data_IF_411557739430
#
_entry.id   IF_411557739430
#
_cell.length_a   1.000
_cell.length_b   1.000
_cell.length_c   1.000
_cell.angle_alpha   90.00
_cell.angle_beta   90.00
_cell.angle_gamma   90.00
#
_symmetry.space_group_name_H-M   'P 1'
#
loop_
_entity.id
_entity.type
_entity.pdbx_description
1 polymer ?
#
# COMPACT_ATOMS: atom_id res chain seq x y z
N UNK A 1 -14.70 8.04 -10.42
CA UNK A 1 -13.26 7.40 -10.81
C UNK A 1 -13.34 6.02 -10.87
N UNK A 2 -12.67 4.87 -11.43
CA UNK A 2 -12.95 3.88 -11.78
C UNK A 2 -12.11 3.09 -10.30
N UNK A 3 -12.97 2.25 -9.81
CA UNK A 3 -12.28 1.48 -8.78
C UNK A 3 -10.84 1.07 -8.91
N UNK A 4 -10.16 1.50 -7.69
CA UNK A 4 -8.64 0.92 -7.97
C UNK A 4 -9.05 -0.66 -7.66
N UNK A 5 -7.87 -1.12 -8.47
CA UNK A 5 -7.67 -3.12 -8.20
C UNK A 5 -6.81 -2.87 -6.95
N UNK A 6 -7.19 -3.61 -5.74
CA UNK A 6 -7.27 -4.14 -4.74
C UNK A 6 -5.71 -4.65 -4.69
N UNK A 7 -4.57 -4.45 -3.59
CA UNK A 7 -3.68 -4.56 -3.44
C UNK A 7 -3.85 -6.22 -3.59
N UNK A 8 -2.54 -6.53 -4.30
CA UNK A 8 -2.03 -7.90 -4.60
C UNK A 8 -0.87 -8.31 -3.15
N UNK A 9 -1.18 -9.88 -3.16
CA UNK A 9 -0.25 -10.35 -1.49
C UNK A 9 1.17 -9.99 -1.34
N UNK A 10 1.42 -9.57 -2.81
CA UNK A 10 3.41 -8.90 -2.40
C UNK A 10 2.69 -7.44 -1.89
N UNK A 11 2.32 -6.51 -2.86
CA UNK A 11 2.24 -4.99 -1.71
C UNK A 11 1.17 -5.31 -0.38
N UNK A 12 0.53 -6.05 -0.27
CA UNK A 12 0.14 -6.59 1.00
C UNK A 12 1.05 -6.77 2.05
N UNK A 13 2.04 -7.66 1.84
CA UNK A 13 2.95 -8.02 2.91
C UNK A 13 3.63 -6.99 3.03
N UNK A 14 4.28 -6.70 1.64
CA UNK A 14 5.54 -5.09 2.29
C UNK A 14 4.98 -3.96 2.59
N UNK A 15 3.34 -3.35 2.77
CA UNK A 15 2.96 -2.80 3.00
C UNK A 15 2.76 -2.85 5.08
N UNK A 16 2.32 -4.37 5.23
CA UNK A 16 2.08 -5.02 6.19
C UNK A 16 3.11 -4.81 7.15
N UNK A 17 4.30 -5.15 6.33
CA UNK A 17 6.28 -5.29 7.25
C UNK A 17 5.87 -3.88 7.58
N UNK A 18 5.94 -2.36 6.71
CA UNK A 18 6.19 -1.29 7.12
C UNK A 18 5.19 -0.85 8.07
N UNK A 19 3.81 -1.08 8.93
CA UNK A 19 2.71 -0.81 9.60
C UNK A 19 3.09 -1.77 10.60
N UNK A 20 3.58 -3.34 10.43
CA UNK A 20 4.01 -3.50 11.90
C UNK A 20 5.23 -4.81 11.63
N UNK A 21 6.17 -3.87 12.22
CA UNK A 21 7.50 -3.95 11.41
C UNK A 21 7.96 -5.17 12.51
N UNK A 22 7.84 -5.02 13.62
CA UNK A 22 7.89 -6.31 14.87
C UNK A 22 7.21 -7.78 14.90
N UNK A 23 6.67 -7.92 13.84
CA UNK A 23 5.42 -8.34 13.75
C UNK A 23 6.25 -9.33 12.51
N UNK A 24 5.92 -8.65 11.50
CA UNK A 24 6.32 -9.23 9.98
C UNK A 24 7.52 -8.55 10.28
N UNK A 25 8.39 -9.18 10.51
CA UNK A 25 10.18 -9.21 10.19
C UNK A 25 11.16 -9.26 8.90
N UNK A 26 10.66 -10.17 8.42
CA UNK A 26 11.41 -10.56 7.15
C UNK A 26 10.45 -11.01 5.71
N UNK A 27 10.54 -11.66 4.82
CA UNK A 27 10.61 -12.33 3.68
C UNK A 27 10.12 -13.34 3.55
N UNK A 28 10.91 -14.44 5.22
CA UNK A 28 10.17 -15.85 4.85
C UNK A 28 8.80 -16.30 4.75
N UNK A 29 8.83 -17.39 4.01
CA UNK A 29 7.15 -18.23 4.29
C UNK A 29 6.46 -18.15 5.35
N UNK A 30 7.11 -17.93 6.09
CA UNK A 30 5.89 -17.73 7.26
C UNK A 30 5.47 -16.16 7.44
N UNK A 31 6.11 -15.41 7.77
CA UNK A 31 5.57 -13.78 7.56
C UNK A 31 5.19 -13.78 6.27
N UNK A 32 4.83 -14.50 5.33
CA UNK A 32 4.26 -14.13 4.22
C UNK A 32 2.77 -15.04 4.28
N UNK A 33 2.63 -16.15 4.84
CA UNK A 33 1.49 -16.42 5.40
C UNK A 33 0.92 -15.58 6.43
N UNK A 34 1.38 -15.32 6.99
CA UNK A 34 1.05 -14.22 8.18
C UNK A 34 0.26 -13.22 7.66
N UNK A 35 0.89 -12.34 6.52
CA UNK A 35 0.61 -11.29 5.72
C UNK A 35 -0.81 -11.76 4.95
N UNK A 36 -0.92 -13.36 4.14
CA UNK A 36 -1.93 -13.37 3.72
C UNK A 36 -3.32 -13.63 4.37
N UNK A 37 -3.24 -13.91 5.89
CA UNK A 37 -4.31 -14.35 6.96
C UNK A 37 -5.06 -12.51 7.12
N UNK A 38 -3.74 -11.55 7.12
CA UNK A 38 -4.77 -10.29 6.80
C UNK A 38 -5.15 -10.02 5.85
N UNK A 39 -4.90 -10.23 4.37
CA UNK A 39 -5.66 -10.05 3.31
C UNK A 39 -7.51 -10.54 3.27
N UNK A 40 -7.46 -11.80 4.07
CA UNK A 40 -8.80 -12.46 3.99
C UNK A 40 -9.38 -11.29 4.71
N UNK A 41 -8.84 -10.49 6.03
CA UNK A 41 -9.68 -9.28 6.12
C UNK A 41 -10.70 -8.37 6.32
N UNK A 42 -12.23 -8.68 6.56
CA UNK A 42 -13.29 -7.85 6.00
C UNK A 42 -13.20 -6.25 7.35
N UNK A 43 -13.30 -5.17 6.38
CA UNK A 43 -13.50 -4.50 7.32
C UNK A 43 -14.58 -3.38 7.46
N UNK A 44 -15.30 -3.69 8.36
CA UNK A 44 -17.26 -3.65 8.45
C UNK A 44 -17.01 -1.37 8.94
N UNK A 45 -17.79 -0.94 8.45
CA UNK A 45 -17.72 0.60 8.60
C UNK A 45 -18.89 1.02 9.66
N UNK A 46 -19.50 -0.51 10.12
CA UNK A 46 -20.92 -0.27 10.90
C UNK A 46 -22.21 0.52 10.41
N UNK A 47 -21.77 0.80 8.93
CA UNK A 47 -23.40 0.72 8.07
C UNK A 47 -23.72 -0.45 7.75
N UNK A 48 -22.84 -1.85 7.41
CA UNK A 48 -23.43 -3.19 6.78
C UNK A 48 -22.50 -3.05 5.98
N UNK A 49 -21.68 -2.06 5.46
CA UNK A 49 -20.56 -1.99 4.30
C UNK A 49 -19.59 -2.88 4.75
N UNK A 50 -19.08 -4.26 4.10
CA UNK A 50 -18.15 -4.75 4.39
C UNK A 50 -16.91 -4.26 3.16
N UNK A 51 -15.77 -4.43 3.29
CA UNK A 51 -15.13 -4.50 2.33
C UNK A 51 -13.42 -4.84 2.35
N UNK A 52 -13.45 -6.01 1.82
CA UNK A 52 -11.73 -6.49 2.05
C UNK A 52 -10.60 -5.47 2.15
N UNK A 53 -9.86 -6.14 3.62
CA UNK A 53 -8.72 -5.23 3.45
C UNK A 53 -7.95 -4.54 2.16
N UNK A 54 -7.51 -5.42 1.29
CA UNK A 54 -6.71 -5.14 0.30
C UNK A 54 -7.03 -4.13 -0.69
N UNK A 55 -8.51 -3.81 -0.74
CA UNK A 55 -9.33 -2.94 -1.14
C UNK A 55 -9.65 -1.69 -0.95
N UNK A 56 -9.62 -1.74 0.54
CA UNK A 56 -9.57 -0.58 1.28
C UNK A 56 -8.55 0.54 1.37
N UNK A 57 -7.34 -0.58 1.81
CA UNK A 57 -5.93 0.03 1.41
C UNK A 57 -5.43 0.34 -0.32
N UNK A 58 -6.09 0.12 -0.73
CA UNK A 58 -6.05 0.60 -2.15
C UNK A 58 -6.43 1.68 -3.01
N UNK A 59 -7.94 1.90 -1.97
CA UNK A 59 -9.03 3.56 -1.68
C UNK A 59 -7.54 4.14 -1.13
N UNK A 60 -7.32 4.12 -0.32
CA UNK A 60 -6.48 4.99 0.98
C UNK A 60 -5.16 5.37 -0.15
N UNK A 61 -4.01 4.70 -0.81
CA UNK A 61 -3.37 5.21 -2.04
C UNK A 61 -3.39 5.63 -2.95
N UNK A 62 -5.26 5.92 -3.49
CA UNK A 62 -5.40 6.78 -4.41
C UNK A 62 -5.72 8.06 -3.95
N UNK A 63 -6.04 8.29 -2.27
CA UNK A 63 -6.08 9.46 -1.64
C UNK A 63 -4.56 10.37 -1.31
N UNK A 64 -3.43 9.42 -1.88
CA UNK A 64 -2.45 10.08 -1.05
C UNK A 64 -1.43 11.32 -2.29
N UNK A 65 -1.13 12.31 -1.85
CA UNK A 65 -0.70 13.38 -2.99
C UNK A 65 -0.07 12.67 -3.68
N UNK A 66 0.14 12.69 -4.88
CA UNK A 66 0.36 12.13 -6.25
C UNK A 66 2.43 12.45 -6.35
N UNK A 67 3.61 11.45 -6.38
CA UNK A 67 4.58 11.90 -6.03
C UNK A 67 5.27 12.22 -7.79
N UNK A 68 5.98 12.67 -7.92
CA UNK A 68 6.82 12.87 -9.14
C UNK A 68 8.13 11.61 -9.59
N UNK A 69 7.78 10.70 -10.17
CA UNK A 69 9.09 10.22 -10.66
C UNK A 69 10.52 10.69 -11.36
N UNK A 70 11.77 11.26 -10.93
CA UNK A 70 12.66 11.98 -11.65
C UNK A 70 13.03 11.47 -12.62
N UNK A 71 13.16 10.00 -12.87
CA UNK A 71 13.44 9.46 -14.21
C UNK A 71 12.38 9.44 -15.33
N UNK A 72 10.91 9.35 -15.08
CA UNK A 72 10.24 9.39 -16.32
C UNK A 72 8.98 10.48 -15.59
N UNK A 73 9.32 11.47 -15.16
CA UNK A 73 8.55 12.42 -14.80
C UNK A 73 6.95 12.05 -14.36
N UNK A 74 6.44 10.74 -14.51
CA UNK A 74 5.25 10.20 -14.41
C UNK A 74 4.81 10.70 -12.91
N UNK A 75 3.60 10.77 -12.80
CA UNK A 75 2.77 11.09 -11.24
C UNK A 75 2.16 9.66 -11.11
N UNK A 76 2.52 9.34 -9.98
CA UNK A 76 2.28 8.25 -9.07
C UNK A 76 1.40 8.51 -7.62
N UNK A 77 0.02 7.92 -7.13
CA UNK A 77 -0.10 7.62 -5.65
C UNK A 77 1.08 6.28 -5.02
N UNK A 78 1.25 6.84 -4.01
CA UNK A 78 2.33 6.12 -3.25
C UNK A 78 2.22 5.81 -2.05
N UNK A 79 2.12 4.21 -1.23
CA UNK A 79 2.45 4.28 -0.31
C UNK A 79 3.23 3.58 0.12
N UNK A 80 4.66 4.07 0.76
CA UNK A 80 5.71 3.40 1.46
C UNK A 80 6.30 4.01 2.28
N UNK A 81 7.67 3.15 2.87
CA UNK A 81 8.92 4.06 3.48
C UNK A 81 9.25 5.60 3.19
N UNK A 82 8.92 6.11 4.08
CA UNK A 82 9.46 7.63 3.20
C UNK A 82 11.07 8.16 4.14
N UNK A 83 11.86 8.60 3.32
CA UNK A 83 13.10 8.60 3.58
C UNK A 83 12.89 10.60 3.42
N UNK A 84 13.53 11.30 3.87
CA UNK A 84 14.29 12.58 3.45
C UNK A 84 15.83 13.11 3.21
N UNK A 85 16.12 12.96 2.32
CA UNK A 85 17.40 13.07 2.02
C UNK A 85 17.62 14.94 1.38
N UNK A 86 18.35 15.45 1.41
CA UNK A 86 18.73 16.59 0.54
C UNK A 86 17.84 17.54 0.35
N UNK A 87 16.64 17.44 1.51
CA UNK A 87 15.40 18.45 1.52
C UNK A 87 14.79 17.77 0.48
N UNK A 88 14.84 16.66 0.25
CA UNK A 88 13.47 16.23 -0.49
C UNK A 88 13.14 14.69 0.14
N UNK A 89 11.71 14.71 0.04
CA UNK A 89 11.43 13.33 0.30
C UNK A 89 11.08 12.41 -1.20
N UNK A 90 11.94 11.37 -0.37
CA UNK A 90 11.81 9.73 -1.43
C UNK A 90 11.00 8.65 -0.66
N UNK A 91 10.33 8.08 -1.66
CA UNK A 91 9.78 6.87 -1.03
C UNK A 91 10.22 5.39 -2.11
N UNK A 92 10.20 4.46 -0.48
CA UNK A 92 9.83 3.18 -1.41
C UNK A 92 8.73 3.16 -1.49
N UNK A 93 8.28 2.70 -2.51
CA UNK A 93 6.79 2.26 -2.44
C UNK A 93 6.42 0.82 -2.12
N UNK A 94 5.40 0.23 -1.49
CA UNK A 94 5.36 -0.76 -1.68
C UNK A 94 4.29 -0.57 -2.31
N UNK A 95 3.29 0.29 -2.50
CA UNK A 95 1.72 0.10 -3.10
C UNK A 95 2.24 1.31 -4.28
N UNK A 96 2.52 1.57 -5.61
CA UNK A 96 2.30 2.45 -6.62
C UNK A 96 0.86 2.35 -7.52
N UNK A 97 0.83 3.49 -8.01
CA UNK A 97 -0.78 3.71 -8.65
C UNK A 97 -0.57 4.88 -9.32
N UNK A 98 -0.35 4.72 -11.01
CA UNK A 98 0.04 5.78 -11.69
C UNK A 98 -1.50 6.90 -11.92
N UNK A 99 -1.06 7.97 -11.57
CA UNK A 99 -2.24 9.01 -12.37
C UNK A 99 -2.45 9.06 -13.90
N UNK A 100 -3.61 8.81 -14.09
CA UNK A 100 -4.38 8.44 -15.36
C UNK A 100 -4.90 9.80 -15.10
N UNK A 101 -4.71 10.56 -16.47
CA UNK A 101 -5.78 11.59 -16.99
C UNK A 101 -7.26 11.65 -17.21
#
# INVERSE_FOLDING_TARGET
MKKPHPLDDLEMHELLRLLYPDHIRSDDDAYFELSQQACEAMVDLGDGFEVPLPELLARVAMLTMPMQSSLTGTLSHCLGEVTIADGAAQMRAAVRRDVRA
#
